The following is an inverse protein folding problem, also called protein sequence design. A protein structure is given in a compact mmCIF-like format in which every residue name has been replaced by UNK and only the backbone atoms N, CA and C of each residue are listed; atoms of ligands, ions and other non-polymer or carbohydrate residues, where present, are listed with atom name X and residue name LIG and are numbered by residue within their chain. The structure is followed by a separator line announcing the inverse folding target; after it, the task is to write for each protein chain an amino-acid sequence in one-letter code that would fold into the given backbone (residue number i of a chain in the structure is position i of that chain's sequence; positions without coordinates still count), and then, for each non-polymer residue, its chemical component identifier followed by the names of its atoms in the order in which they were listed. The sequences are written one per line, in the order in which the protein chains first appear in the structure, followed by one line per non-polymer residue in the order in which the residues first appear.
data_IF_027922551586
#
_entry.id   IF_027922551586
#
_cell.length_a   1.000
_cell.length_b   1.000
_cell.length_c   1.000
_cell.angle_alpha   90.00
_cell.angle_beta   90.00
_cell.angle_gamma   90.00
#
_symmetry.space_group_name_H-M   'P 1'
#
loop_
_entity.id
_entity.type
_entity.pdbx_description
1 polymer ?
#
# COMPACT_ATOMS: atom_id res chain seq x y z
N UNK A 1 -14.77 11.71 12.51
CA UNK A 1 -14.42 11.71 11.44
C UNK A 1 -13.22 10.77 11.43
N UNK A 2 -13.79 9.62 11.62
CA UNK A 2 -13.21 8.04 11.05
C UNK A 2 -12.14 8.05 9.84
N UNK A 3 -10.71 8.21 9.88
CA UNK A 3 -10.30 7.74 8.99
C UNK A 3 -10.16 6.44 9.05
N UNK A 4 -10.72 6.02 7.96
CA UNK A 4 -10.39 4.32 7.78
C UNK A 4 -8.88 4.01 7.39
N UNK A 5 -8.14 3.87 8.06
CA UNK A 5 -6.46 3.44 7.67
C UNK A 5 -6.81 1.69 7.81
N UNK A 6 -6.67 1.47 6.60
CA UNK A 6 -6.41 -0.12 6.54
C UNK A 6 -4.64 -0.47 7.00
N UNK A 7 -5.27 -0.89 8.08
CA UNK A 7 -4.29 -1.55 8.66
C UNK A 7 -3.14 -2.95 8.40
N UNK A 8 -2.73 -3.20 7.88
CA UNK A 8 -2.56 -4.50 7.85
C UNK A 8 -0.90 -5.27 7.86
N UNK A 9 -0.42 -5.37 9.46
CA UNK A 9 1.12 -5.98 9.55
C UNK A 9 0.79 -7.34 9.50
N UNK A 10 1.57 -7.55 8.57
CA UNK A 10 1.54 -9.12 7.26
C UNK A 10 3.14 -9.46 7.43
N UNK A 11 3.19 -10.91 7.84
CA UNK A 11 3.68 -11.88 7.94
C UNK A 11 3.60 -13.17 7.25
N UNK A 12 3.92 -13.61 5.94
CA UNK A 12 4.06 -14.73 5.15
C UNK A 12 4.62 -15.71 5.10
N UNK A 13 3.73 -16.79 5.01
CA UNK A 13 4.34 -18.25 4.70
C UNK A 13 2.92 -19.03 3.88
N UNK A 14 3.07 -20.03 3.15
CA UNK A 14 2.20 -20.61 2.41
C UNK A 14 1.21 -22.07 2.88
N UNK A 15 0.10 -21.65 3.43
CA UNK A 15 -0.60 -22.96 3.40
C UNK A 15 -1.62 -22.87 4.83
N UNK A 16 -2.70 -22.98 4.58
CA UNK A 16 -4.15 -23.04 5.88
C UNK A 16 -4.06 -21.61 6.60
N UNK A 17 -5.42 -21.47 7.44
CA UNK A 17 -5.69 -20.12 8.06
C UNK A 17 -4.23 -20.05 9.62
N UNK A 18 -3.17 -19.51 8.90
CA UNK A 18 -1.86 -18.77 10.25
C UNK A 18 -2.29 -17.67 10.89
N UNK A 19 -3.53 -16.98 10.35
CA UNK A 19 -3.50 -15.52 10.28
C UNK A 19 -4.94 -15.29 11.25
N UNK A 20 -4.55 -14.75 12.44
CA UNK A 20 -5.91 -14.31 13.24
C UNK A 20 -5.84 -12.98 12.87
N UNK A 21 -6.94 -12.33 12.50
CA UNK A 21 -7.21 -10.50 12.69
C UNK A 21 -8.08 -10.57 13.60
N UNK A 22 -7.36 -9.55 14.89
CA UNK A 22 -8.23 -9.42 15.94
C UNK A 22 -8.62 -8.53 15.69
N UNK A 23 -9.63 -7.84 15.63
CA UNK A 23 -11.19 -6.83 16.24
C UNK A 23 -11.07 -7.25 17.41
N UNK A 24 -12.10 -6.23 17.94
CA UNK A 24 -12.35 -6.22 19.80
C UNK A 24 -12.75 -7.66 20.20
N UNK A 25 -13.03 -8.67 19.18
CA UNK A 25 -12.89 -10.31 19.82
C UNK A 25 -11.65 -10.52 19.28
N UNK A 26 -10.86 -11.48 20.55
CA UNK A 26 -9.65 -12.64 19.71
C UNK A 26 -9.87 -13.62 19.10
N UNK A 27 -9.75 -13.49 17.49
CA UNK A 27 -9.63 -14.79 16.71
C UNK A 27 -8.67 -15.70 16.83
N UNK A 28 -8.03 -16.02 17.68
CA UNK A 28 -6.43 -16.69 18.13
C UNK A 28 -6.53 -18.21 18.55
N UNK A 29 -6.02 -18.97 17.62
CA UNK A 29 -5.87 -20.48 17.91
C UNK A 29 -4.30 -20.82 18.56
N UNK A 30 -4.16 -21.99 18.99
CA UNK A 30 -3.05 -22.74 19.18
C UNK A 30 -2.07 -22.84 18.00
N UNK A 31 -2.45 -22.80 16.70
CA UNK A 31 -1.74 -23.12 15.58
C UNK A 31 -1.79 -21.58 14.94
N UNK A 32 -2.07 -20.36 15.52
CA UNK A 32 -1.85 -19.13 14.92
C UNK A 32 -0.05 -19.16 15.21
N UNK A 33 -0.01 -18.26 14.10
CA UNK A 33 2.13 -17.83 13.34
C UNK A 33 1.89 -16.41 13.58
N UNK A 34 0.49 -15.75 12.90
CA UNK A 34 0.49 -14.40 12.42
C UNK A 34 -0.85 -13.76 13.10
N UNK A 35 -0.58 -12.49 13.74
CA UNK A 35 -1.62 -11.73 14.70
C UNK A 35 -1.55 -10.65 13.64
N UNK A 36 -2.93 -10.73 12.92
CA UNK A 36 -2.91 -8.83 12.77
C UNK A 36 -3.70 -7.95 13.64
N UNK A 37 -2.86 -7.33 14.23
CA UNK A 37 -3.74 -6.18 15.81
C UNK A 37 -3.90 -5.18 14.56
N UNK A 38 -4.75 -4.05 15.70
CA UNK A 38 -4.44 -2.97 15.61
C UNK A 38 -3.84 -2.06 16.56
N UNK A 39 -2.89 -0.81 15.84
CA UNK A 39 -1.90 -0.20 17.02
C UNK A 39 -2.24 -0.20 18.82
N UNK A 40 -3.75 0.29 19.04
CA UNK A 40 -4.06 0.03 20.19
C UNK A 40 -4.12 -0.93 20.86
N UNK A 41 -4.29 -2.07 19.94
CA UNK A 41 -4.45 -3.71 20.62
C UNK A 41 -2.74 -4.25 20.96
N UNK A 42 -1.89 -3.83 20.11
CA UNK A 42 -0.77 -4.17 19.95
C UNK A 42 0.33 -3.19 21.47
N UNK A 43 -0.34 -1.94 21.52
CA UNK A 43 0.24 -1.28 22.78
C UNK A 43 -0.39 -2.01 24.37
N UNK A 44 -1.51 -2.13 24.17
CA UNK A 44 -2.21 -3.33 25.08
C UNK A 44 -1.30 -4.58 25.63
N UNK A 45 -1.13 -4.93 24.12
CA UNK A 45 -0.34 -6.48 24.24
C UNK A 45 1.05 -6.05 25.23
N UNK A 46 1.63 -5.06 24.68
CA UNK A 46 2.97 -4.88 25.65
C UNK A 46 3.42 -4.65 26.65
N UNK A 47 1.88 -3.79 27.14
CA UNK A 47 2.04 -2.99 28.17
C UNK A 47 1.16 -4.06 29.57
N UNK A 48 0.83 -5.22 28.84
CA UNK A 48 0.23 -6.47 29.66
C UNK A 48 1.47 -7.52 29.68
N UNK A 49 2.37 -8.37 28.61
CA UNK A 49 3.29 -8.44 28.76
C UNK A 49 4.61 -7.43 27.70
N UNK A 50 5.42 -6.95 28.47
CA UNK A 50 6.54 -6.69 28.07
C UNK A 50 7.64 -7.35 27.47
N UNK A 51 7.71 -8.67 27.54
CA UNK A 51 8.26 -9.58 26.81
C UNK A 51 7.88 -9.90 25.74
N UNK A 52 6.40 -9.75 25.69
CA UNK A 52 5.53 -10.25 23.93
C UNK A 52 6.24 -11.85 24.01
N UNK A 53 5.75 -12.74 25.23
CA UNK A 53 6.42 -14.26 25.10
C UNK A 53 6.04 -14.62 23.73
N UNK A 54 7.08 -15.34 23.53
CA UNK A 54 6.52 -15.93 22.09
C UNK A 54 6.66 -15.56 20.93
N UNK A 55 6.45 -14.24 20.51
CA UNK A 55 7.08 -13.24 19.86
C UNK A 55 7.87 -13.02 19.45
N UNK A 56 8.52 -13.43 18.20
CA UNK A 56 9.80 -13.16 17.47
C UNK A 56 10.21 -11.33 16.65
N UNK A 57 8.86 -11.17 16.05
CA UNK A 57 8.90 -10.25 14.86
C UNK A 57 7.68 -9.72 15.15
N UNK A 58 8.15 -8.21 15.07
CA UNK A 58 6.38 -6.98 15.48
C UNK A 58 7.06 -6.57 13.99
N UNK A 59 5.94 -6.91 13.17
CA UNK A 59 5.79 -5.45 11.74
C UNK A 59 4.60 -4.22 12.03
N UNK A 60 5.38 -2.90 11.83
CA UNK A 60 4.40 -1.51 12.09
C UNK A 60 4.23 -1.25 10.52
N UNK A 61 3.11 -1.54 9.65
CA UNK A 61 2.69 -1.40 8.65
C UNK A 61 2.12 0.13 8.75
N UNK A 62 2.01 0.69 7.04
CA UNK A 62 1.21 1.99 7.04
C UNK A 62 1.93 3.11 7.85
N UNK A 63 3.31 3.60 8.24
CA UNK A 63 3.90 3.74 9.75
C UNK A 63 4.31 5.59 9.36
N UNK A 64 3.69 5.60 7.73
CA UNK A 64 3.31 7.24 6.94
C UNK A 64 2.33 7.73 7.15
N UNK A 65 1.16 7.45 8.15
CA UNK A 65 0.30 8.06 9.01
C UNK A 65 0.60 8.74 10.03
N UNK A 66 1.70 8.33 10.84
CA UNK A 66 2.25 8.84 12.32
C UNK A 66 1.25 9.06 12.85
N UNK A 67 0.48 8.03 13.42
CA UNK A 67 -0.37 8.07 14.47
C UNK A 67 0.35 8.34 15.13
N UNK A 68 -0.49 8.80 16.64
CA UNK A 68 0.28 8.62 18.16
C UNK A 68 0.67 7.53 18.67
N UNK A 69 -0.23 6.28 18.33
CA UNK A 69 -0.33 4.98 18.57
C UNK A 69 0.56 4.18 17.80
N UNK A 70 1.22 4.63 16.77
CA UNK A 70 2.14 3.88 16.14
C UNK A 70 3.75 4.25 16.61
N UNK A 71 3.62 5.79 16.73
CA UNK A 71 5.37 6.06 16.99
C UNK A 71 5.14 5.87 18.80
N UNK A 72 3.99 5.26 19.52
CA UNK A 72 4.20 4.95 21.07
C UNK A 72 4.33 3.46 21.00
N UNK A 73 4.21 2.62 19.82
CA UNK A 73 4.55 1.15 20.26
C UNK A 73 5.62 1.09 19.46
N UNK A 74 6.33 2.09 18.48
CA UNK A 74 7.92 1.61 18.47
C UNK A 74 8.68 2.22 19.07
N UNK A 75 8.07 3.34 20.07
CA UNK A 75 8.61 3.66 21.58
C UNK A 75 9.28 2.60 22.43
N UNK A 76 7.77 1.62 22.75
CA UNK A 76 7.98 0.59 23.98
C UNK A 76 8.51 -0.43 23.17
N UNK A 77 8.51 -0.96 21.47
CA UNK A 77 8.75 -1.72 21.11
C UNK A 77 10.67 -2.24 20.99
N UNK A 78 11.49 -0.33 21.03
CA UNK A 78 12.54 -0.32 20.99
C UNK A 78 13.30 -0.33 22.56
N UNK A 79 12.23 0.09 23.75
CA UNK A 79 12.84 0.02 24.86
C UNK A 79 12.63 -1.61 25.07
N UNK A 80 11.51 -2.39 24.74
CA UNK A 80 11.99 -3.87 24.96
C UNK A 80 13.18 -4.26 24.53
N UNK A 81 13.84 -3.88 22.98
CA UNK A 81 14.78 -4.66 22.26
C UNK A 81 16.10 -4.32 23.38
N UNK A 82 16.05 -3.28 23.42
CA UNK A 82 17.21 -2.95 24.36
C UNK A 82 17.43 -3.20 26.10
N UNK A 83 16.06 -3.43 26.94
CA UNK A 83 16.01 -4.15 28.14
C UNK A 83 16.13 -5.71 28.29
N UNK A 84 15.07 -5.95 27.73
CA UNK A 84 14.80 -7.40 27.88
C UNK A 84 14.56 -8.18 27.05
N UNK A 85 14.60 -7.68 25.39
CA UNK A 85 14.73 -9.08 24.04
C UNK A 85 15.04 -8.60 23.12
N UNK A 86 16.76 -9.10 23.47
CA UNK A 86 17.83 -8.57 22.08
C UNK A 86 17.37 -9.53 21.26
N UNK A 87 16.91 -10.67 21.26
CA UNK A 87 15.97 -11.50 20.14
C UNK A 87 14.61 -11.18 19.83
N UNK A 88 14.22 -9.93 20.07
CA UNK A 88 12.60 -9.60 19.54
C UNK A 88 13.63 -8.41 18.25
N UNK A 89 13.22 -8.93 16.64
CA UNK A 89 12.89 -8.09 15.81
C UNK A 89 11.78 -7.44 15.62
N UNK A 90 12.02 -6.30 15.06
CA UNK A 90 11.38 -5.23 14.30
C UNK A 90 11.82 -4.89 12.77
N UNK A 91 10.34 -4.79 11.73
CA UNK A 91 9.99 -4.41 10.76
C UNK A 91 9.37 -3.10 10.35
N UNK A 92 9.34 -2.14 10.39
CA UNK A 92 8.70 -0.97 9.69
C UNK A 92 9.01 -0.46 8.41
N UNK A 93 7.51 -0.79 7.69
CA UNK A 93 6.77 -0.59 6.83
C UNK A 93 5.97 0.69 6.32
N UNK A 94 6.70 1.34 5.11
CA UNK A 94 6.06 3.13 5.06
C UNK A 94 5.87 2.55 3.44
N UNK A 95 5.23 3.37 3.06
CA UNK A 95 4.48 3.58 1.19
C UNK A 95 5.40 5.05 1.23
N UNK A 96 5.40 5.95 1.97
CA UNK A 96 6.04 7.10 1.80
C UNK A 96 7.22 7.56 2.00
N UNK A 97 8.32 8.49 1.79
CA UNK A 97 9.12 8.76 1.43
C UNK A 97 9.82 9.25 2.62
N UNK A 98 9.47 9.40 3.74
CA UNK A 98 10.24 9.80 5.23
C UNK A 98 11.22 8.96 5.56
N UNK A 99 12.28 8.16 4.73
CA UNK A 99 12.77 7.53 5.47
C UNK A 99 13.92 7.89 6.10
N UNK A 100 14.33 9.59 5.81
CA UNK A 100 15.52 9.87 6.59
C UNK A 100 15.29 10.34 7.94
N UNK A 101 14.13 10.35 8.62
CA UNK A 101 13.85 11.05 9.89
C UNK A 101 13.44 9.43 10.57
N UNK A 102 13.24 8.37 10.19
CA UNK A 102 13.54 7.12 10.68
C UNK A 102 14.56 6.84 10.54
N UNK A 103 15.88 6.98 9.52
CA UNK A 103 17.62 6.72 9.60
C UNK A 103 17.90 7.43 10.85
N UNK A 104 17.20 8.81 10.63
CA UNK A 104 17.79 9.17 12.07
C UNK A 104 18.16 8.70 13.50
N UNK A 105 16.80 8.40 13.29
CA UNK A 105 16.21 7.28 14.77
C UNK A 105 16.78 6.43 15.04
N UNK A 106 16.77 5.28 13.83
CA UNK A 106 17.34 3.84 14.32
C UNK A 106 18.74 4.24 12.76
N UNK A 107 20.39 4.53 12.82
CA UNK A 107 20.68 4.65 12.11
C UNK A 107 21.32 3.09 11.54
N UNK A 108 21.65 2.11 12.65
CA UNK A 108 21.99 0.87 12.18
C UNK A 108 20.66 0.05 11.42
N UNK A 109 19.44 0.63 11.59
CA UNK A 109 18.66 -0.02 10.93
C UNK A 109 18.68 -0.48 8.98
N UNK A 110 18.80 -1.67 8.70
CA UNK A 110 19.34 -0.89 7.38
C UNK A 110 17.68 -0.90 6.55
N UNK A 111 17.68 -0.22 5.06
CA UNK A 111 16.46 -0.05 4.72
C UNK A 111 16.43 -0.77 3.11
N UNK A 112 15.33 -1.27 3.14
CA UNK A 112 15.32 -1.91 1.84
C UNK A 112 14.16 -1.16 1.14
N UNK A 113 14.33 -0.91 -0.61
CA UNK A 113 13.41 -0.59 -1.02
C UNK A 113 13.04 -1.24 -2.01
N UNK A 114 11.69 -1.16 -2.23
CA UNK A 114 10.77 -1.86 -2.99
C UNK A 114 10.50 -0.90 -4.38
N UNK A 115 11.27 -1.07 -5.52
CA UNK A 115 10.95 -0.25 -6.72
C UNK A 115 9.60 -0.79 -7.31
N UNK A 116 8.33 0.23 -7.44
CA UNK A 116 7.11 0.33 -8.10
C UNK A 116 7.65 0.55 -8.89
N UNK A 117 6.48 0.40 -10.21
CA UNK A 117 6.37 1.17 -11.80
C UNK A 117 5.58 2.34 -11.39
N UNK A 118 6.19 3.26 -11.37
CA UNK A 118 5.38 5.02 -11.03
C UNK A 118 5.44 5.43 -12.95
N UNK A 119 4.57 5.50 -13.43
CA UNK A 119 4.74 6.58 -14.95
C UNK A 119 4.33 8.19 -14.76
N UNK A 120 4.96 8.56 -15.07
CA UNK A 120 4.77 10.02 -15.43
C UNK A 120 3.23 10.85 -15.24
N UNK A 121 3.24 11.47 -14.22
CA UNK A 121 1.95 12.45 -14.03
C UNK A 121 1.45 13.84 -14.57
N UNK A 122 0.54 14.10 -15.52
CA UNK A 122 0.78 15.56 -16.12
C UNK A 122 -0.32 16.12 -15.37
N UNK A 123 0.40 17.29 -14.55
CA UNK A 123 -0.53 18.40 -13.18
C UNK A 123 -1.04 19.28 -14.22
N UNK A 124 -2.16 19.63 -14.23
CA UNK A 124 -3.48 20.92 -14.51
C UNK A 124 -3.67 21.51 -13.62
N UNK A 125 -3.97 23.07 -13.40
CA UNK A 125 -4.93 23.21 -11.94
C UNK A 125 -5.62 23.83 -12.70
N UNK A 126 -6.88 23.96 -12.46
CA UNK A 126 -8.49 24.70 -12.91
C UNK A 126 -8.77 25.36 -11.75
N UNK A 127 -8.95 26.55 -11.18
CA UNK A 127 -10.02 26.71 -10.32
C UNK A 127 -11.29 26.99 -10.41
N UNK A 128 -12.16 26.15 -9.16
CA UNK A 128 -13.40 26.09 -9.32
C UNK A 128 -14.23 27.83 -9.37
N UNK A 129 -15.24 27.71 -9.99
CA UNK A 129 -15.70 28.81 -10.14
C UNK A 129 -16.68 29.35 -8.69
N UNK A 130 -16.39 30.60 -8.49
CA UNK A 130 -17.31 31.02 -6.99
C UNK A 130 -18.74 31.09 -6.98
N UNK A 131 -19.26 31.30 -7.93
CA UNK A 131 -20.72 31.46 -7.98
C UNK A 131 -21.62 30.20 -7.79
N UNK A 132 -20.88 29.08 -8.62
CA UNK A 132 -21.44 27.83 -8.46
C UNK A 132 -21.29 27.08 -7.00
N UNK A 133 -22.52 26.18 -6.51
CA UNK A 133 -21.94 25.20 -5.34
C UNK A 133 -21.12 24.52 -5.75
N UNK A 134 -19.95 24.10 -4.26
CA UNK A 134 -19.18 23.57 -4.79
C UNK A 134 -19.71 21.74 -5.89
N UNK A 135 -20.40 21.09 -5.00
CA UNK A 135 -20.54 19.70 -5.30
C UNK A 135 -20.67 19.94 -7.19
N UNK A 136 -21.71 20.94 -7.87
CA UNK A 136 -21.93 21.56 -8.95
C UNK A 136 -20.60 21.69 -9.80
N UNK A 137 -19.61 22.73 -9.26
CA UNK A 137 -18.29 23.21 -10.00
C UNK A 137 -17.40 21.95 -9.93
N UNK A 138 -17.44 20.73 -9.35
CA UNK A 138 -16.92 19.93 -9.32
C UNK A 138 -17.30 19.00 -10.30
N UNK A 139 -18.56 18.30 -10.42
CA UNK A 139 -19.22 17.68 -10.99
C UNK A 139 -18.96 18.08 -12.82
N UNK A 140 -19.31 19.15 -13.11
CA UNK A 140 -19.04 19.92 -14.43
C UNK A 140 -17.96 19.85 -14.83
N UNK A 141 -16.47 20.03 -13.78
CA UNK A 141 -14.66 20.11 -14.15
C UNK A 141 -14.71 18.45 -14.30
N UNK A 142 -14.93 17.57 -13.56
CA UNK A 142 -15.24 15.95 -13.79
C UNK A 142 -15.57 15.34 -15.10
N UNK A 143 -17.35 16.33 -15.24
CA UNK A 143 -17.84 15.16 -16.37
C UNK A 143 -16.61 16.18 -17.85
N UNK A 144 -16.24 17.38 -18.00
CA UNK A 144 -15.41 17.69 -18.75
C UNK A 144 -14.06 17.04 -19.21
N UNK A 145 -13.46 16.88 -17.98
CA UNK A 145 -12.29 15.56 -18.11
C UNK A 145 -12.41 14.92 -19.13
N UNK A 146 -14.05 14.36 -18.14
CA UNK A 146 -14.25 12.96 -18.89
C UNK A 146 -14.22 12.72 -20.76
N UNK A 147 -14.56 13.87 -20.87
CA UNK A 147 -14.80 14.42 -21.79
C UNK A 147 -13.86 14.29 -23.28
N UNK A 148 -13.00 14.48 -22.55
CA UNK A 148 -11.14 15.58 -23.30
C UNK A 148 -10.49 14.03 -22.87
N UNK A 149 -10.26 13.47 -21.60
CA UNK A 149 -9.37 12.16 -21.24
C UNK A 149 -10.00 10.76 -21.58
N UNK A 150 -9.18 9.80 -21.80
CA UNK A 150 -9.57 8.75 -22.08
C UNK A 150 -9.42 7.53 -20.47
N UNK A 151 -9.59 6.67 -20.18
CA UNK A 151 -9.40 5.84 -19.25
C UNK A 151 -10.73 6.37 -17.95
N UNK A 152 -10.12 5.81 -16.85
CA UNK A 152 -11.03 5.68 -15.54
C UNK A 152 -10.25 7.12 -14.47
N UNK A 153 -11.05 7.67 -13.98
CA UNK A 153 -10.44 8.83 -13.27
C UNK A 153 -11.00 8.37 -11.89
N UNK A 154 -10.07 8.71 -10.77
CA UNK A 154 -10.51 8.85 -9.36
C UNK A 154 -10.57 10.25 -8.75
N UNK A 155 -11.50 10.72 -8.41
CA UNK A 155 -11.88 11.72 -7.78
C UNK A 155 -11.90 12.08 -6.23
N UNK A 156 -11.07 12.74 -5.93
CA UNK A 156 -10.99 12.99 -4.20
C UNK A 156 -12.07 14.10 -3.95
N UNK A 157 -12.66 13.45 -2.89
CA UNK A 157 -14.04 14.62 -2.23
C UNK A 157 -13.80 14.23 -1.11
N UNK A 158 -13.95 15.52 -0.32
CA UNK A 158 -13.83 15.89 1.32
C UNK A 158 -14.71 14.79 2.40
N UNK A 159 -15.53 14.64 1.99
CA UNK A 159 -16.54 13.75 2.64
C UNK A 159 -17.61 12.55 1.90
N UNK A 160 -18.49 12.11 2.47
CA UNK A 160 -19.77 11.38 2.42
C UNK A 160 -20.87 12.17 1.29
N UNK A 161 -20.94 13.40 2.51
CA UNK A 161 -21.87 14.19 1.90
C UNK A 161 -21.75 15.05 0.65
N UNK A 162 -20.75 15.28 0.15
CA UNK A 162 -19.78 15.60 -0.70
C UNK A 162 -20.06 14.66 -2.27
N UNK A 163 -19.25 13.53 -1.56
CA UNK A 163 -19.64 12.08 -2.76
C UNK A 163 -20.53 12.23 -3.51
N UNK A 164 -21.91 12.03 -2.09
CA UNK A 164 -22.94 11.98 -2.63
C UNK A 164 -23.27 12.87 -3.83
N UNK A 165 -23.30 14.17 -3.22
CA UNK A 165 -24.07 15.22 -4.11
C UNK A 165 -23.12 15.56 -5.54
N UNK A 166 -22.06 15.40 -5.35
CA UNK A 166 -21.48 14.70 -6.74
C UNK A 166 -21.91 14.10 -7.66
N UNK A 167 -21.99 12.79 -7.07
CA UNK A 167 -22.49 11.83 -7.60
C UNK A 167 -24.20 12.00 -8.16
N UNK A 168 -25.20 12.26 -7.45
CA UNK A 168 -26.05 12.84 -8.11
C UNK A 168 -25.85 13.71 -9.11
N UNK A 169 -25.50 14.70 -9.15
CA UNK A 169 -24.99 16.00 -10.17
C UNK A 169 -24.29 15.29 -11.42
N UNK A 170 -23.01 14.48 -11.18
CA UNK A 170 -22.55 13.24 -12.21
C UNK A 170 -23.55 12.38 -13.57
N UNK A 171 -24.54 12.20 -12.51
CA UNK A 171 -25.51 11.02 -13.00
C UNK A 171 -26.33 12.06 -14.11
N UNK A 172 -26.40 12.81 -13.89
CA UNK A 172 -27.28 13.77 -15.45
C UNK A 172 -26.04 14.02 -16.37
N UNK A 173 -24.63 13.88 -16.37
CA UNK A 173 -23.81 15.05 -16.91
C UNK A 173 -22.48 13.98 -17.64
N UNK A 174 -22.66 12.61 -17.07
CA UNK A 174 -21.79 11.44 -18.04
C UNK A 174 -22.50 10.86 -18.83
N UNK A 175 -21.78 10.07 -20.10
CA UNK A 175 -22.08 9.60 -20.62
C UNK A 175 -22.40 7.89 -20.28
N UNK A 176 -23.57 7.31 -20.94
CA UNK A 176 -24.21 6.41 -19.73
C UNK A 176 -23.07 4.90 -20.44
N UNK A 177 -22.15 5.35 -20.67
CA UNK A 177 -20.35 4.29 -20.93
C UNK A 177 -19.89 4.43 -19.70
N UNK A 178 -20.20 5.64 -18.41
CA UNK A 178 -19.54 5.99 -17.82
C UNK A 178 -19.82 5.02 -16.34
N UNK A 179 -19.31 4.72 -15.41
CA UNK A 179 -19.63 3.29 -14.69
C UNK A 179 -19.22 4.72 -13.28
N UNK A 180 -20.41 5.44 -12.87
CA UNK A 180 -20.52 6.23 -10.94
C UNK A 180 -20.00 5.00 -10.36
N UNK A 181 -18.90 5.57 -9.35
CA UNK A 181 -18.88 4.04 -8.16
C UNK A 181 -18.05 5.03 -7.08
N UNK A 182 -19.23 5.07 -6.27
CA UNK A 182 -18.50 5.80 -4.88
C UNK A 182 -17.48 4.99 -3.81
N UNK A 183 -17.38 5.32 -3.34
CA UNK A 183 -16.04 4.78 -2.38
C UNK A 183 -15.85 5.55 -0.80
N UNK A 184 -16.62 4.95 0.39
CA UNK A 184 -16.01 5.45 1.34
C UNK A 184 -16.36 4.33 2.80
N UNK A 185 -15.83 4.29 3.63
CA UNK A 185 -15.58 2.94 4.50
C UNK A 185 -16.85 2.41 5.02
N UNK A 186 -18.23 3.31 4.89
CA UNK A 186 -19.75 2.72 5.53
C UNK A 186 -20.78 2.11 4.73
N UNK A 187 -19.48 1.42 3.22
CA UNK A 187 -20.41 0.62 2.02
C UNK A 187 -20.34 -0.43 2.23
N UNK A 188 -21.39 -1.43 1.99
CA UNK A 188 -20.97 -2.73 1.73
C UNK A 188 -19.23 -3.41 0.88
N UNK A 189 -19.08 -4.66 1.34
CA UNK A 189 -17.91 -4.64 0.95
C UNK A 189 -18.18 -5.10 -0.58
N UNK A 190 -19.12 -5.37 -1.56
CA UNK A 190 -19.81 -5.56 -2.94
C UNK A 190 -19.36 -4.29 -3.49
N UNK A 191 -19.42 -3.36 -2.96
CA UNK A 191 -19.94 -2.10 -3.53
C UNK A 191 -18.49 -1.23 -3.55
N UNK A 192 -17.78 -1.28 -2.37
CA UNK A 192 -16.27 -1.00 -2.60
C UNK A 192 -15.27 -1.96 -3.57
N UNK A 193 -15.97 -3.15 -3.60
CA UNK A 193 -15.23 -4.21 -4.62
C UNK A 193 -15.00 -3.86 -6.09
N UNK A 194 -16.61 -3.25 -6.27
CA UNK A 194 -16.71 -2.56 -7.62
C UNK A 194 -15.76 -1.15 -7.55
N UNK A 195 -15.85 -0.40 -7.06
CA UNK A 195 -15.05 0.85 -7.18
C UNK A 195 -13.52 0.26 -7.51
N UNK A 196 -13.14 -0.84 -6.70
CA UNK A 196 -11.34 -1.25 -7.07
C UNK A 196 -11.22 -1.71 -8.29
N UNK A 197 -12.36 -2.81 -8.96
CA UNK A 197 -12.09 -3.39 -10.10
C UNK A 197 -12.50 -2.88 -11.07
N UNK A 198 -13.45 -2.10 -11.24
CA UNK A 198 -14.10 -1.57 -12.40
C UNK A 198 -13.15 -0.80 -13.42
N UNK A 199 -12.18 -0.29 -12.85
CA UNK A 199 -11.34 -0.04 -13.70
C UNK A 199 -10.12 -0.97 -14.49
N UNK A 200 -9.65 -1.91 -14.00
CA UNK A 200 -8.90 -3.36 -14.01
C UNK A 200 -9.13 -3.93 -14.98
N UNK A 201 -10.36 -4.06 -15.84
CA UNK A 201 -11.21 -5.12 -16.55
C UNK A 201 -10.90 -4.65 -17.90
N UNK A 202 -10.28 -3.38 -18.69
CA UNK A 202 -10.27 -2.53 -20.07
C UNK A 202 -9.09 -3.31 -20.47
N UNK A 203 -7.60 -3.50 -19.70
CA UNK A 203 -6.49 -3.55 -20.21
C UNK A 203 -6.19 -4.67 -20.89
N UNK A 204 -6.77 -6.09 -19.98
CA UNK A 204 -6.85 -7.03 -20.02
C UNK A 204 -6.87 -7.52 -22.00
N UNK A 205 -7.97 -6.97 -22.25
CA UNK A 205 -8.23 -7.30 -23.85
C UNK A 205 -7.31 -6.83 -24.49
N UNK A 206 -6.61 -5.58 -24.83
CA UNK A 206 -5.43 -5.16 -25.97
C UNK A 206 -4.22 -5.96 -25.53
N UNK A 207 -4.25 -7.31 -25.86
CA UNK A 207 -3.12 -8.11 -26.51
C UNK A 207 -1.89 -7.90 -26.95
N UNK A 208 -1.05 -7.04 -26.37
CA UNK A 208 0.54 -7.14 -26.32
C UNK A 208 0.91 -6.80 -25.11
N UNK A 209 1.47 -7.88 -24.35
CA UNK A 209 2.32 -7.58 -22.81
C UNK A 209 2.33 -9.23 -22.28
N UNK A 210 1.79 -9.81 -22.45
CA UNK A 210 1.62 -11.40 -21.57
C UNK A 210 3.02 -12.00 -21.87
N UNK A 211 3.68 -11.83 -23.15
CA UNK A 211 4.87 -12.71 -23.04
C UNK A 211 6.44 -12.15 -22.51
N UNK A 212 6.61 -11.24 -22.34
CA UNK A 212 7.80 -10.77 -21.39
C UNK A 212 8.30 -11.23 -20.56
N UNK A 213 7.28 -11.90 -19.32
CA UNK A 213 7.51 -12.60 -18.15
C UNK A 213 8.12 -13.89 -18.28
N UNK A 214 8.01 -14.48 -19.11
CA UNK A 214 8.13 -15.64 -19.01
C UNK A 214 9.23 -15.93 -19.22
N UNK A 215 10.75 -15.38 -20.15
CA UNK A 215 11.15 -15.36 -20.73
C UNK A 215 12.69 -15.27 -19.17
N UNK A 216 12.87 -14.25 -18.40
CA UNK A 216 13.42 -13.99 -17.66
C UNK A 216 14.12 -15.05 -16.09
N UNK A 217 13.09 -16.15 -16.26
CA UNK A 217 13.22 -17.34 -15.73
C UNK A 217 13.80 -18.52 -15.31
N UNK A 218 14.31 -18.43 -16.38
CA UNK A 218 15.24 -19.73 -17.46
C UNK A 218 16.69 -19.80 -17.92
N UNK A 219 17.61 -18.84 -17.18
CA UNK A 219 18.85 -19.38 -17.44
C UNK A 219 19.79 -19.35 -16.25
N UNK A 220 20.30 -20.26 -15.42
CA UNK A 220 20.99 -20.85 -15.14
C UNK A 220 22.11 -21.58 -15.98
N UNK A 221 23.40 -21.00 -16.14
CA UNK A 221 24.15 -21.22 -17.08
C UNK A 221 25.89 -20.93 -16.55
N UNK A 222 26.76 -22.02 -16.31
CA UNK A 222 28.22 -21.69 -15.62
C UNK A 222 28.56 -20.74 -16.68
N UNK A 223 29.88 -20.01 -15.57
CA UNK A 223 30.97 -19.42 -16.51
C UNK A 223 32.38 -20.37 -17.11
N UNK A 224 32.51 -19.53 -18.40
CA UNK A 224 33.38 -20.73 -18.96
C UNK A 224 34.81 -20.35 -18.34
N UNK A 225 35.47 -21.38 -17.90
CA UNK A 225 36.77 -21.39 -17.74
C UNK A 225 37.56 -21.81 -18.91
N UNK A 226 38.96 -21.06 -19.31
CA UNK A 226 39.89 -21.43 -19.22
C UNK A 226 40.13 -21.60 -21.39
N UNK A 227 41.09 -21.32 -21.71
CA UNK A 227 42.38 -21.85 -22.15
C UNK A 227 43.72 -20.61 -22.78
N UNK A 228 44.67 -20.82 -22.16
CA UNK A 228 45.75 -19.87 -22.94
C UNK A 228 46.34 -21.15 -24.11
N UNK A 229 47.05 -20.36 -25.25
CA UNK A 229 48.38 -20.96 -26.26
C UNK A 229 48.74 -19.75 -26.62
N UNK A 230 49.87 -20.14 -27.53
CA UNK A 230 51.37 -19.15 -27.27
C UNK A 230 51.69 -18.48 -28.01
N UNK A 231 52.34 -17.48 -28.67
CA UNK A 231 53.97 -17.32 -29.23
C UNK A 231 53.63 -17.22 -30.36
N UNK A 232 53.83 -15.81 -31.19
CA UNK A 232 55.02 -15.55 -32.36
C UNK A 232 54.76 -13.74 -32.89
N UNK A 233 55.86 -13.43 -32.42
CA UNK A 233 56.67 -12.88 -33.49
C UNK A 233 56.42 -11.63 -34.14
N UNK A 234 57.50 -10.57 -33.87
CA UNK A 234 57.65 -9.09 -34.31
C UNK A 234 57.49 -9.03 -35.56
N UNK A 235 57.93 -7.94 -36.61
CA UNK A 235 58.15 -6.69 -36.50
C UNK A 235 57.15 -5.67 -36.20
N UNK A 236 57.78 -4.14 -36.56
CA UNK A 236 58.81 -3.26 -36.32
C UNK A 236 59.04 -1.91 -35.17
#
# INVERSE_FOLDING_TARGET
MSRSGWLNCLAKSRGRPWVSACAPKPCVGPQTRLEVVTEGILTRMIQRDPELTGVGLVILDEFHERSLQADLALALLLDVQQGLRDDLKLLIMSATLDNDRLQRLLPEAPVVVSEGRIYPVERRFSPLSAQQRFDEAVAVAAAELLRHEQGSMLLFLPGVGEIQRVLEQLTERVAEDVILCPLYGALPLSEQRKAILSGAGREAQSGAGHQYCRDQFDHRGDPPGGRQRPGAGRPL
#
